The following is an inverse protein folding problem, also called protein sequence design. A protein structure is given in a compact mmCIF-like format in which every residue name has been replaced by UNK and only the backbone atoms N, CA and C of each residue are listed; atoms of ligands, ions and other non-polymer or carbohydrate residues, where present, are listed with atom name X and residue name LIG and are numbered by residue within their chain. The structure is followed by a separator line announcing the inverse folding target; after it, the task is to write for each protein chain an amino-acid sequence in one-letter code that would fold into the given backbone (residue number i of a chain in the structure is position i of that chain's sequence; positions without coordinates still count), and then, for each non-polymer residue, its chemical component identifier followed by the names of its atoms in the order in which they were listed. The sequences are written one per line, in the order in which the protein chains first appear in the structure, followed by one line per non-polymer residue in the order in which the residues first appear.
data_IF_780603778707
#
_entry.id   IF_780603778707
#
_cell.length_a   1.000
_cell.length_b   1.000
_cell.length_c   1.000
_cell.angle_alpha   90.00
_cell.angle_beta   90.00
_cell.angle_gamma   90.00
#
_symmetry.space_group_name_H-M   'P 1'
#
loop_
_entity.id
_entity.type
_entity.pdbx_description
1 polymer ?
#
# COMPACT_ATOMS: atom_id res chain seq x y z
N UNK A 1 17.03 9.04 33.24
CA UNK A 1 17.74 9.77 31.67
C UNK A 1 19.13 9.92 31.84
N UNK A 2 19.32 10.80 32.20
CA UNK A 2 21.12 11.32 31.97
C UNK A 2 21.82 10.93 33.40
N UNK A 3 20.88 10.49 34.25
CA UNK A 3 21.97 9.51 35.31
C UNK A 3 22.32 8.52 35.21
N UNK A 4 21.42 7.77 34.41
CA UNK A 4 21.46 5.85 33.84
C UNK A 4 22.52 6.21 32.68
N UNK A 5 22.09 7.21 31.58
CA UNK A 5 23.28 7.36 30.46
C UNK A 5 24.49 7.80 31.14
N UNK A 6 24.99 8.73 32.18
CA UNK A 6 26.40 8.59 32.39
C UNK A 6 27.03 7.86 33.46
N UNK A 7 26.13 6.67 33.75
CA UNK A 7 26.51 5.31 34.71
C UNK A 7 25.89 4.24 34.16
N UNK A 8 25.61 4.16 32.83
CA UNK A 8 25.38 3.13 32.20
C UNK A 8 25.69 1.34 32.29
N UNK A 9 27.12 1.12 32.68
CA UNK A 9 27.34 0.32 32.64
C UNK A 9 27.33 -0.73 34.12
N UNK A 10 27.72 0.52 34.58
CA UNK A 10 27.43 0.26 36.22
C UNK A 10 26.27 -0.02 36.94
N UNK A 11 25.28 0.67 36.13
CA UNK A 11 23.57 0.20 36.54
C UNK A 11 23.26 -0.98 35.74
N UNK A 12 23.89 -1.50 34.73
CA UNK A 12 23.61 -2.26 33.62
C UNK A 12 22.66 -3.69 34.71
N UNK A 13 23.38 -4.24 35.48
CA UNK A 13 23.13 -5.55 36.24
C UNK A 13 21.66 -5.13 36.95
N UNK A 14 21.80 -3.90 37.33
CA UNK A 14 20.25 -3.71 37.83
C UNK A 14 18.88 -3.87 37.29
N UNK A 15 19.14 -3.27 35.72
CA UNK A 15 18.14 -3.01 34.98
C UNK A 15 18.09 -4.19 34.09
N UNK A 16 19.00 -5.07 33.33
CA UNK A 16 19.09 -6.32 32.03
C UNK A 16 19.60 -7.08 32.67
N UNK A 17 19.09 -7.72 31.79
CA UNK A 17 20.08 -9.62 31.89
C UNK A 17 21.52 -9.49 30.82
N UNK A 18 21.58 -8.89 29.98
CA UNK A 18 22.65 -9.07 28.75
C UNK A 18 23.43 -8.25 29.55
N UNK A 19 24.98 -8.49 29.57
CA UNK A 19 26.15 -8.11 30.30
C UNK A 19 26.98 -7.24 29.17
N UNK A 20 26.56 -6.97 28.10
CA UNK A 20 27.28 -6.28 27.10
C UNK A 20 26.17 -5.55 25.85
N UNK A 21 26.72 -5.05 25.35
CA UNK A 21 26.00 -4.09 23.87
C UNK A 21 24.95 -4.25 24.45
N UNK A 22 23.66 -3.68 23.27
CA UNK A 22 22.58 -3.83 23.26
C UNK A 22 21.55 -4.49 22.42
N UNK A 23 20.57 -5.18 23.36
CA UNK A 23 19.64 -5.93 22.78
C UNK A 23 18.60 -5.02 22.12
N UNK A 24 17.89 -5.54 20.25
CA UNK A 24 17.00 -5.05 19.86
C UNK A 24 15.85 -5.09 20.19
N UNK A 25 14.94 -4.10 20.35
CA UNK A 25 13.26 -4.93 20.80
C UNK A 25 12.39 -3.89 19.58
N UNK A 26 11.84 -4.94 18.89
CA UNK A 26 11.30 -5.08 17.68
C UNK A 26 9.39 -4.70 18.14
N UNK A 27 8.59 -3.63 17.47
CA UNK A 27 7.28 -3.93 17.37
C UNK A 27 6.72 -4.14 16.08
N UNK A 28 5.23 -4.90 16.19
CA UNK A 28 5.12 -5.70 14.69
C UNK A 28 3.02 -5.59 14.98
N UNK A 29 2.47 -5.71 13.47
CA UNK A 29 1.33 -5.48 13.55
C UNK A 29 0.57 -4.60 13.72
N UNK A 30 1.06 -3.31 13.24
CA UNK A 30 0.63 -1.71 13.52
C UNK A 30 -0.70 -1.98 12.35
N UNK A 31 -2.10 -1.36 12.55
CA UNK A 31 -3.39 -1.10 11.44
C UNK A 31 -2.74 -0.43 10.27
N UNK A 32 -2.12 0.88 10.92
CA UNK A 32 -1.29 1.77 9.66
C UNK A 32 -0.09 2.12 10.18
N UNK A 33 0.87 2.46 8.54
CA UNK A 33 2.65 2.73 8.74
C UNK A 33 2.23 4.09 9.82
N UNK A 34 1.20 4.69 10.02
CA UNK A 34 0.66 5.96 10.89
C UNK A 34 0.18 5.76 12.16
N UNK A 35 -0.01 4.63 12.56
CA UNK A 35 -0.45 4.20 13.99
C UNK A 35 1.03 4.43 15.00
N UNK A 36 1.07 5.09 15.54
CA UNK A 36 2.27 5.86 16.91
C UNK A 36 1.68 5.42 18.27
N UNK A 37 0.49 5.73 18.43
CA UNK A 37 -0.37 5.30 19.77
C UNK A 37 0.29 3.54 20.39
N UNK A 38 -0.52 2.69 19.27
CA UNK A 38 0.10 1.57 19.69
C UNK A 38 1.34 1.08 19.13
N UNK A 39 1.92 2.03 18.86
CA UNK A 39 3.39 1.74 18.73
C UNK A 39 3.93 1.98 19.96
N UNK A 40 3.71 2.86 20.79
CA UNK A 40 3.93 3.42 22.62
C UNK A 40 3.64 1.98 23.38
N UNK A 41 2.19 1.63 23.26
CA UNK A 41 1.82 0.75 23.89
C UNK A 41 2.71 -0.85 23.80
N UNK A 42 2.80 -0.52 22.29
CA UNK A 42 3.86 -2.54 22.56
C UNK A 42 5.01 -1.97 22.72
N UNK A 43 6.10 -0.83 22.85
CA UNK A 43 6.92 -0.98 22.75
C UNK A 43 7.31 -0.79 24.44
N UNK A 44 6.16 -0.41 25.28
CA UNK A 44 5.98 -0.31 26.75
C UNK A 44 6.30 -1.94 27.16
N UNK A 45 5.81 -2.69 26.64
CA UNK A 45 5.60 -4.29 27.00
C UNK A 45 6.68 -4.71 26.44
N UNK A 46 7.80 -4.86 25.69
CA UNK A 46 9.06 -4.85 25.19
C UNK A 46 10.09 -4.55 26.54
N UNK A 47 10.07 -3.43 26.55
CA UNK A 47 10.84 -2.89 27.61
C UNK A 47 10.34 -3.48 29.13
N UNK A 48 9.18 -3.56 29.57
CA UNK A 48 8.79 -4.08 30.68
C UNK A 48 9.18 -5.53 30.62
N UNK A 49 9.47 -6.48 29.37
CA UNK A 49 9.46 -8.00 29.74
C UNK A 49 11.17 -7.87 29.40
N UNK A 50 12.36 -7.04 29.14
CA UNK A 50 13.43 -7.12 29.07
C UNK A 50 14.05 -6.06 29.89
N UNK A 51 13.54 -6.03 31.38
CA UNK A 51 13.86 -4.60 32.54
C UNK A 51 13.74 -5.42 33.89
N UNK A 52 14.52 -5.46 35.01
CA UNK A 52 14.46 -6.39 35.59
C UNK A 52 13.25 -5.41 37.06
N UNK A 53 12.90 -5.66 37.99
CA UNK A 53 12.85 -5.16 39.55
C UNK A 53 11.81 -4.10 39.31
N UNK A 54 10.90 -4.54 38.19
CA UNK A 54 9.79 -3.58 37.99
C UNK A 54 9.95 -1.64 37.71
N UNK A 55 11.04 -1.84 37.24
CA UNK A 55 11.52 -0.29 36.95
C UNK A 55 10.69 0.13 35.98
N UNK A 56 9.66 -0.20 34.91
CA UNK A 56 9.35 0.55 34.41
C UNK A 56 8.07 0.35 34.74
N UNK A 57 7.76 -0.10 36.16
CA UNK A 57 6.22 0.42 36.49
C UNK A 57 6.36 1.58 37.21
N UNK A 58 7.74 1.56 38.08
CA UNK A 58 8.17 2.75 39.02
C UNK A 58 8.57 3.85 38.01
N UNK A 59 8.81 3.72 36.80
CA UNK A 59 8.80 4.91 35.66
C UNK A 59 7.37 4.95 35.07
N UNK A 60 6.29 4.60 34.75
CA UNK A 60 5.59 4.86 34.18
C UNK A 60 4.44 5.85 34.81
N UNK A 61 4.15 6.83 34.35
CA UNK A 61 2.76 7.70 34.84
C UNK A 61 1.74 7.40 35.06
N UNK A 62 1.12 6.78 36.24
CA UNK A 62 -0.09 6.55 36.68
C UNK A 62 -1.09 7.36 37.24
N UNK A 63 -0.78 8.03 37.36
CA UNK A 63 -1.28 9.28 38.04
C UNK A 63 -3.16 9.30 37.33
N UNK A 64 -3.85 9.89 38.44
CA UNK A 64 -4.91 10.51 38.20
C UNK A 64 -5.63 11.40 36.94
N UNK A 65 -4.42 11.74 36.75
CA UNK A 65 -4.45 13.15 35.94
C UNK A 65 -3.66 12.70 34.56
N UNK A 66 -3.26 11.39 34.61
CA UNK A 66 -2.55 11.24 33.49
C UNK A 66 -3.62 10.80 32.46
N UNK A 67 -3.37 11.49 31.19
CA UNK A 67 -4.10 11.59 30.07
C UNK A 67 -3.08 11.08 28.94
N UNK A 68 -3.72 11.03 27.79
CA UNK A 68 -2.63 10.08 26.50
C UNK A 68 -1.86 10.87 26.16
N UNK A 69 -1.46 11.97 26.16
CA UNK A 69 -0.36 12.29 25.86
C UNK A 69 0.72 12.59 26.86
N UNK A 70 0.54 12.67 28.09
CA UNK A 70 0.92 12.33 29.29
C UNK A 70 1.55 10.44 29.52
N UNK A 71 0.71 9.74 28.69
CA UNK A 71 0.99 8.68 28.93
C UNK A 71 2.32 8.11 27.74
N UNK A 72 1.95 8.28 26.61
CA UNK A 72 3.16 8.52 25.39
C UNK A 72 4.11 9.30 26.07
N UNK A 73 4.44 10.45 26.69
CA UNK A 73 5.72 11.05 26.96
C UNK A 73 6.31 10.10 28.26
N UNK A 74 5.82 9.36 29.23
CA UNK A 74 5.86 8.36 29.97
C UNK A 74 6.87 7.53 29.47
N UNK A 75 6.32 6.78 28.65
CA UNK A 75 6.71 5.87 27.81
C UNK A 75 8.06 5.95 26.90
N UNK A 76 7.76 7.39 26.20
CA UNK A 76 8.94 7.84 25.89
C UNK A 76 10.52 8.51 26.25
N UNK A 77 9.66 8.53 27.80
CA UNK A 77 10.86 9.12 28.88
C UNK A 77 11.85 7.56 29.53
N UNK A 78 10.59 6.05 29.65
CA UNK A 78 11.40 5.16 29.40
C UNK A 78 12.58 4.98 28.63
N UNK A 79 12.05 4.90 27.80
CA UNK A 79 12.90 4.18 26.12
C UNK A 79 14.00 5.72 26.26
N UNK A 80 14.00 6.61 26.30
CA UNK A 80 15.19 6.99 26.26
C UNK A 80 15.76 7.10 27.78
N UNK A 81 15.50 6.53 28.85
CA UNK A 81 16.01 6.25 29.93
C UNK A 81 17.00 5.00 29.78
N UNK A 82 16.62 4.09 29.07
CA UNK A 82 17.27 2.14 28.37
C UNK A 82 17.41 2.73 27.34
N UNK A 83 18.05 3.65 26.57
CA UNK A 83 18.41 4.31 25.28
C UNK A 83 19.85 3.11 25.15
N UNK A 84 20.54 3.43 26.33
CA UNK A 84 21.72 2.53 26.00
C UNK A 84 21.78 1.13 25.94
N UNK A 85 20.57 0.86 26.69
CA UNK A 85 20.73 -0.86 26.97
C UNK A 85 19.94 -1.76 25.63
N UNK A 86 18.90 -0.69 24.94
CA UNK A 86 18.23 -0.86 23.92
C UNK A 86 18.35 -0.34 22.76
N UNK A 87 18.16 -1.07 21.29
CA UNK A 87 18.08 -0.59 20.64
C UNK A 87 16.45 -0.77 19.77
N UNK A 88 15.63 0.43 19.06
CA UNK A 88 13.93 0.35 19.61
C UNK A 88 13.80 0.26 18.05
N UNK A 89 12.95 -0.70 17.97
CA UNK A 89 12.78 -1.29 15.81
C UNK A 89 11.01 -1.13 15.60
N UNK A 90 10.47 -0.62 14.80
CA UNK A 90 9.48 -0.49 14.71
C UNK A 90 9.19 -1.10 13.61
N UNK A 91 8.96 -2.45 13.16
CA UNK A 91 8.75 -3.03 11.91
C UNK A 91 7.29 -3.35 11.59
N UNK A 92 7.08 -2.59 10.43
CA UNK A 92 6.19 -2.46 9.49
C UNK A 92 5.96 -3.72 8.20
N UNK A 93 5.36 -4.26 9.23
CA UNK A 93 5.42 -6.26 8.28
C UNK A 93 3.75 -5.65 7.30
N UNK A 94 4.09 -5.54 5.76
CA UNK A 94 2.77 -5.34 4.99
C UNK A 94 2.19 -6.72 5.31
N UNK A 95 1.43 -6.90 6.11
CA UNK A 95 0.26 -7.74 6.24
C UNK A 95 0.10 -8.55 5.00
N UNK A 96 -0.30 -9.56 4.68
CA UNK A 96 -0.50 -10.15 3.46
C UNK A 96 -2.16 -10.08 3.69
N UNK A 97 -2.49 -10.81 3.03
CA UNK A 97 -4.31 -10.35 2.23
C UNK A 97 -5.05 -11.86 3.51
N UNK A 98 -5.24 -11.50 4.75
CA UNK A 98 -6.07 -11.84 5.61
C UNK A 98 -7.10 -12.46 5.22
N UNK A 99 -8.03 -11.80 4.35
CA UNK A 99 -9.52 -13.23 3.96
C UNK A 99 -9.49 -12.50 2.25
N UNK A 100 -9.88 -13.23 1.82
CA UNK A 100 -10.31 -12.96 -0.19
C UNK A 100 -11.98 -13.34 0.07
N UNK A 101 -12.86 -12.00 -0.19
CA UNK A 101 -14.12 -12.49 -0.67
C UNK A 101 -14.34 -12.49 -2.24
N UNK A 102 -14.86 -12.94 -2.85
CA UNK A 102 -15.01 -13.06 -4.65
C UNK A 102 -16.60 -12.25 -4.29
N UNK A 103 -16.33 -11.55 -5.74
CA UNK A 103 -18.22 -11.13 -5.66
C UNK A 103 -18.39 -11.66 -6.86
N UNK A 104 -19.69 -12.12 -7.03
CA UNK A 104 -20.21 -12.90 -8.44
C UNK A 104 -20.50 -14.51 -7.77
N UNK A 105 -20.74 -15.26 -8.67
CA UNK A 105 -20.21 -16.77 -8.47
C UNK A 105 -19.66 -17.68 -9.50
N UNK A 106 -19.20 -18.83 -8.62
CA UNK A 106 -18.07 -19.99 -9.30
C UNK A 106 -18.53 -19.75 -10.78
N UNK A 107 -19.59 -20.03 -11.35
CA UNK A 107 -20.03 -19.90 -13.10
C UNK A 107 -19.87 -18.28 -13.52
N UNK A 108 -19.81 -17.14 -13.30
CA UNK A 108 -19.72 -16.38 -13.65
C UNK A 108 -17.67 -16.17 -14.03
N UNK A 109 -17.52 -16.62 -12.65
CA UNK A 109 -15.90 -16.84 -13.15
C UNK A 109 -15.18 -17.78 -14.12
N UNK A 110 -15.62 -19.01 -14.07
CA UNK A 110 -15.92 -19.82 -15.18
C UNK A 110 -16.30 -19.01 -16.58
N UNK A 111 -17.06 -18.61 -16.64
CA UNK A 111 -17.87 -17.77 -18.00
C UNK A 111 -16.45 -16.58 -18.26
N UNK A 112 -16.04 -16.09 -17.36
CA UNK A 112 -15.20 -15.05 -17.59
C UNK A 112 -13.85 -15.49 -18.18
N UNK A 113 -13.09 -16.57 -17.59
CA UNK A 113 -12.48 -17.55 -18.40
C UNK A 113 -12.24 -17.99 -19.34
N UNK A 114 -13.66 -18.50 -19.92
CA UNK A 114 -13.54 -18.88 -21.49
C UNK A 114 -13.62 -18.10 -22.17
N UNK A 115 -15.05 -16.36 -22.25
CA UNK A 115 -15.00 -15.43 -22.54
C UNK A 115 -13.72 -15.31 -23.22
N UNK A 116 -12.56 -14.80 -21.44
CA UNK A 116 -11.14 -14.27 -22.40
C UNK A 116 -10.31 -15.36 -22.79
N UNK A 117 -10.56 -17.03 -23.43
CA UNK A 117 -9.57 -17.75 -23.59
C UNK A 117 -9.81 -17.44 -25.35
N UNK A 118 -11.86 -17.20 -25.44
CA UNK A 118 -12.06 -17.08 -26.92
C UNK A 118 -11.32 -15.26 -26.92
N UNK A 119 -11.34 -14.66 -26.79
CA UNK A 119 -10.39 -13.29 -26.92
C UNK A 119 -8.91 -13.71 -27.65
N UNK A 120 -8.12 -15.04 -27.22
CA UNK A 120 -7.12 -15.47 -27.78
C UNK A 120 -7.23 -15.52 -29.58
N UNK A 121 -8.41 -15.86 -29.92
CA UNK A 121 -8.40 -16.01 -31.03
C UNK A 121 -8.13 -14.52 -32.00
N UNK A 122 -8.57 -13.60 -31.77
CA UNK A 122 -8.00 -11.59 -32.35
C UNK A 122 -6.96 -11.46 -31.27
N UNK A 123 -6.11 -11.81 -30.40
CA UNK A 123 -4.79 -11.89 -30.46
C UNK A 123 -3.41 -11.57 -31.19
N UNK A 124 -2.62 -10.46 -30.88
CA UNK A 124 -1.05 -11.16 -31.47
C UNK A 124 -0.34 -11.53 -30.24
N UNK A 125 0.60 -11.78 -30.67
CA UNK A 125 1.81 -12.58 -29.93
C UNK A 125 1.84 -12.19 -27.93
N UNK A 126 1.86 -10.98 -28.25
CA UNK A 126 2.01 -10.16 -27.00
C UNK A 126 0.65 -9.80 -26.25
N UNK A 127 -0.37 -9.81 -26.75
CA UNK A 127 -1.47 -9.91 -26.04
C UNK A 127 -1.93 -10.95 -25.50
N UNK A 128 -1.22 -12.02 -26.56
CA UNK A 128 -1.88 -13.85 -25.86
C UNK A 128 -0.72 -13.99 -24.86
N UNK A 129 0.23 -13.49 -24.62
CA UNK A 129 0.98 -13.48 -23.25
C UNK A 129 0.54 -12.85 -22.72
N UNK A 130 -0.38 -11.95 -22.44
CA UNK A 130 -1.08 -11.49 -21.53
C UNK A 130 -2.33 -12.38 -20.99
N UNK A 131 -2.96 -12.45 -22.41
CA UNK A 131 -4.19 -13.57 -21.87
C UNK A 131 -4.05 -14.24 -20.68
N UNK A 132 -3.17 -15.22 -21.59
CA UNK A 132 -2.49 -16.39 -20.67
C UNK A 132 -2.33 -16.16 -19.44
N UNK A 133 -1.67 -15.11 -18.84
CA UNK A 133 -1.77 -14.71 -17.43
C UNK A 133 -2.98 -14.83 -16.80
N UNK A 134 -3.55 -13.83 -17.67
CA UNK A 134 -4.59 -13.58 -17.18
C UNK A 134 -5.93 -14.63 -16.82
N UNK A 135 -5.84 -15.83 -17.32
CA UNK A 135 -6.23 -17.06 -17.54
C UNK A 135 -5.64 -18.03 -16.24
N UNK A 136 -4.58 -17.58 -16.13
CA UNK A 136 -3.98 -18.48 -14.94
C UNK A 136 -4.34 -18.45 -13.56
N UNK A 137 -4.60 -16.73 -13.69
CA UNK A 137 -5.25 -16.09 -12.45
C UNK A 137 -7.12 -16.78 -12.30
N UNK A 138 -7.72 -16.63 -13.18
CA UNK A 138 -9.01 -17.14 -12.89
C UNK A 138 -9.34 -18.57 -12.39
N UNK A 139 -8.03 -19.10 -12.99
CA UNK A 139 -7.98 -20.50 -12.65
C UNK A 139 -7.67 -20.73 -11.13
N UNK A 140 -6.56 -19.85 -10.68
CA UNK A 140 -6.65 -19.94 -8.66
C UNK A 140 -7.70 -19.37 -8.51
N UNK A 141 -8.79 -18.29 -9.09
CA UNK A 141 -9.86 -18.06 -8.60
C UNK A 141 -10.89 -19.17 -8.37
N UNK A 142 -11.30 -19.60 -9.45
CA UNK A 142 -12.06 -21.00 -9.89
C UNK A 142 -11.81 -22.00 -8.45
N UNK A 143 -10.31 -22.53 -8.48
CA UNK A 143 -9.85 -23.48 -7.57
C UNK A 143 -9.80 -22.98 -6.02
N UNK A 144 -10.05 -21.70 -5.63
CA UNK A 144 -10.42 -21.10 -4.35
C UNK A 144 -11.72 -21.13 -4.38
N UNK A 145 -12.63 -21.12 -5.37
CA UNK A 145 -14.21 -21.68 -4.81
C UNK A 145 -14.14 -22.89 -4.72
N UNK A 146 -13.87 -23.68 -5.63
CA UNK A 146 -14.18 -25.04 -4.91
C UNK A 146 -13.01 -25.62 -3.99
N UNK A 147 -12.61 -25.12 -2.99
CA UNK A 147 -11.68 -25.35 -1.65
C UNK A 147 -10.31 -25.72 -1.79
N UNK A 148 -10.05 -25.82 -3.16
CA UNK A 148 -8.32 -25.98 -3.66
C UNK A 148 -7.52 -24.81 -3.30
N UNK A 149 -7.66 -23.66 -2.30
CA UNK A 149 -6.44 -22.69 -1.93
C UNK A 149 -5.13 -22.56 -1.83
N UNK A 150 -4.85 -22.35 -3.22
CA UNK A 150 -2.93 -22.21 -3.14
C UNK A 150 -2.79 -20.92 -2.29
N UNK A 151 -2.30 -21.04 -0.98
CA UNK A 151 -1.61 -20.36 0.11
C UNK A 151 -0.34 -19.48 -1.19
N UNK A 152 0.43 -19.87 -1.77
CA UNK A 152 1.92 -18.96 -2.15
C UNK A 152 0.92 -18.29 -3.29
N UNK A 153 0.22 -18.50 -4.11
CA UNK A 153 -0.67 -17.39 -4.66
C UNK A 153 -1.02 -16.24 -4.35
N UNK A 154 -1.92 -16.91 -3.41
CA UNK A 154 -2.41 -15.68 -2.63
C UNK A 154 -1.44 -14.36 -1.40
N UNK A 155 -0.80 -15.33 -1.11
CA UNK A 155 0.41 -14.37 -0.66
C UNK A 155 1.23 -13.43 -1.57
N UNK A 156 1.11 -13.89 -2.42
CA UNK A 156 2.08 -12.86 -4.06
C UNK A 156 1.13 -12.22 -4.61
N UNK A 157 -0.32 -11.60 -4.08
CA UNK A 157 -0.99 -10.64 -4.78
C UNK A 157 -0.34 -9.21 -5.29
N UNK A 158 0.50 -8.76 -4.08
CA UNK A 158 1.52 -8.03 -4.27
C UNK A 158 2.40 -7.87 -3.45
N UNK A 159 3.48 -7.30 -4.16
CA UNK A 159 5.14 -7.11 -3.11
C UNK A 159 5.58 -6.24 -3.50
N UNK A 160 6.03 -5.83 -2.49
CA UNK A 160 6.95 -4.15 -3.21
C UNK A 160 8.19 -4.57 -3.13
N UNK A 161 9.27 -4.59 -4.13
CA UNK A 161 10.32 -4.49 -4.40
C UNK A 161 11.36 -3.20 -4.24
N UNK A 162 12.57 -3.21 -3.64
CA UNK A 162 13.28 -1.84 -3.58
C UNK A 162 14.61 -2.14 -4.69
N UNK A 163 14.04 -1.33 -5.22
CA UNK A 163 15.61 -1.38 -6.17
C UNK A 163 16.14 0.37 -6.34
N UNK A 164 17.91 -0.02 -6.29
CA UNK A 164 18.33 1.30 -6.65
C UNK A 164 18.86 1.75 -7.75
N UNK A 165 18.45 2.96 -8.60
CA UNK A 165 18.90 3.57 -9.73
C UNK A 165 19.84 4.31 -10.09
N UNK A 166 20.23 4.08 -11.10
CA UNK A 166 21.28 5.44 -11.38
C UNK A 166 20.32 6.83 -11.56
N UNK A 167 21.22 8.26 -10.93
CA UNK A 167 20.32 9.49 -11.35
C UNK A 167 21.32 9.66 -12.48
N UNK A 168 20.82 9.14 -13.91
CA UNK A 168 22.04 9.93 -15.28
C UNK A 168 21.11 11.03 -15.01
N UNK A 169 22.13 11.76 -15.08
CA UNK A 169 21.46 13.32 -15.72
C UNK A 169 22.69 13.38 -17.03
N UNK A 170 21.97 13.48 -18.46
CA UNK A 170 22.58 13.19 -19.45
C UNK A 170 23.25 14.74 -20.00
N UNK A 171 22.83 15.62 -19.05
CA UNK A 171 23.27 17.11 -19.19
C UNK A 171 24.60 17.00 -17.97
N UNK A 172 24.99 16.43 -17.52
CA UNK A 172 25.57 16.92 -16.08
C UNK A 172 26.72 16.43 -16.33
N UNK A 173 28.36 17.33 -16.16
CA UNK A 173 29.86 17.44 -16.17
C UNK A 173 30.11 15.67 -16.05
N UNK A 174 30.88 15.60 -16.76
CA UNK A 174 31.49 13.97 -16.97
C UNK A 174 32.41 13.52 -15.37
N UNK A 175 32.14 14.58 -14.73
CA UNK A 175 33.06 14.00 -13.38
C UNK A 175 31.35 13.53 -12.64
N UNK A 176 30.33 14.37 -12.79
CA UNK A 176 28.79 13.40 -12.31
C UNK A 176 28.59 12.66 -12.52
N UNK A 177 28.93 12.25 -13.96
CA UNK A 177 28.17 10.83 -14.87
C UNK A 177 28.86 9.87 -14.15
N UNK A 178 30.26 9.79 -13.59
CA UNK A 178 31.23 8.86 -13.30
C UNK A 178 30.74 8.54 -11.95
N UNK A 179 30.14 9.56 -10.99
CA UNK A 179 29.61 9.15 -9.65
C UNK A 179 28.31 8.64 -9.94
N UNK A 180 27.29 8.16 -10.67
CA UNK A 180 25.97 9.24 -10.18
C UNK A 180 25.70 8.68 -8.84
N UNK A 181 24.60 9.75 -8.54
CA UNK A 181 23.64 9.36 -7.50
C UNK A 181 22.71 8.19 -7.33
N UNK A 182 23.01 7.14 -6.23
CA UNK A 182 21.75 5.89 -6.42
C UNK A 182 20.37 6.60 -5.69
N UNK A 183 19.37 6.99 -5.99
CA UNK A 183 17.71 7.21 -5.98
C UNK A 183 17.19 5.82 -5.83
N UNK A 184 17.10 5.62 -4.29
CA UNK A 184 16.03 4.18 -4.10
C UNK A 184 14.85 4.32 -4.82
N UNK A 185 14.35 3.26 -5.42
CA UNK A 185 12.54 3.22 -6.09
C UNK A 185 12.29 1.90 -5.36
N UNK A 186 11.31 2.20 -5.46
CA UNK A 186 9.98 1.13 -4.58
C UNK A 186 9.15 0.87 -5.71
N UNK A 187 9.09 -0.93 -6.39
CA UNK A 187 8.41 -1.28 -7.22
C UNK A 187 7.28 -2.27 -6.53
N UNK A 188 6.20 -1.92 -7.42
CA UNK A 188 5.41 -2.82 -6.84
C UNK A 188 5.14 -4.06 -7.79
N UNK A 189 5.03 -5.17 -7.32
CA UNK A 189 4.85 -6.21 -8.44
C UNK A 189 3.84 -7.33 -7.80
N UNK A 190 3.74 -8.64 -8.90
CA UNK A 190 2.58 -9.35 -8.21
C UNK A 190 2.00 -9.55 -9.75
N UNK A 191 1.17 -10.93 -9.10
CA UNK A 191 -0.18 -11.06 -10.12
C UNK A 191 -1.54 -9.87 -10.53
N UNK A 192 -1.25 -9.12 -9.24
CA UNK A 192 -2.51 -8.27 -9.80
C UNK A 192 -1.58 -6.80 -10.05
N UNK A 193 -0.58 -6.51 -10.33
CA UNK A 193 -0.22 -5.98 -11.78
C UNK A 193 -0.40 -6.55 -13.30
N UNK A 194 0.00 -7.68 -13.04
CA UNK A 194 -0.24 -8.80 -13.95
C UNK A 194 -1.68 -8.50 -14.56
N UNK A 195 -2.56 -8.61 -13.68
CA UNK A 195 -3.78 -8.46 -13.87
C UNK A 195 -4.41 -7.38 -15.07
N UNK A 196 -3.70 -6.18 -14.27
CA UNK A 196 -4.21 -5.10 -15.22
C UNK A 196 -3.21 -4.38 -16.34
N UNK A 197 -2.42 -5.64 -16.77
CA UNK A 197 -1.74 -5.51 -18.00
C UNK A 197 -0.22 -4.98 -17.49
N UNK A 198 0.20 -4.11 -16.16
CA UNK A 198 1.05 -3.47 -16.16
C UNK A 198 2.09 -4.40 -15.66
N UNK A 199 3.39 -4.27 -16.16
CA UNK A 199 4.82 -4.91 -16.37
C UNK A 199 5.37 -4.61 -14.85
N UNK A 200 5.69 -3.39 -14.86
CA UNK A 200 6.28 -3.32 -13.50
C UNK A 200 5.78 -1.36 -12.84
N UNK A 201 4.80 -1.43 -11.76
CA UNK A 201 4.40 -0.33 -11.49
C UNK A 201 5.89 0.61 -10.10
N UNK A 202 6.19 1.91 -11.08
CA UNK A 202 7.27 2.75 -9.81
C UNK A 202 6.25 3.23 -9.19
N UNK A 203 6.33 3.18 -7.75
CA UNK A 203 5.40 4.20 -6.78
C UNK A 203 6.36 5.14 -6.86
N UNK A 204 6.05 6.15 -7.57
CA UNK A 204 6.59 7.32 -7.13
C UNK A 204 6.25 8.48 -5.94
N UNK A 205 6.66 9.02 -5.07
CA UNK A 205 6.11 9.73 -3.97
C UNK A 205 4.86 11.25 -5.11
N UNK A 206 5.05 11.40 -6.62
CA UNK A 206 4.59 12.45 -6.70
C UNK A 206 3.60 12.17 -8.02
N UNK A 207 2.28 12.52 -7.76
CA UNK A 207 1.61 12.47 -8.38
C UNK A 207 1.83 12.35 -10.01
N UNK A 208 2.13 11.19 -10.42
CA UNK A 208 2.03 10.77 -11.55
C UNK A 208 0.94 10.36 -11.99
N UNK A 209 -0.32 11.09 -12.64
CA UNK A 209 -1.21 10.90 -13.22
C UNK A 209 -1.24 9.95 -14.11
N UNK A 210 -0.66 8.86 -14.61
CA UNK A 210 -0.49 8.07 -14.99
C UNK A 210 -1.78 6.85 -14.77
N UNK A 211 -3.02 7.82 -15.67
CA UNK A 211 -4.43 7.31 -15.73
C UNK A 211 -4.13 5.74 -16.33
N UNK A 212 -4.69 4.86 -14.69
CA UNK A 212 -4.96 3.22 -15.18
C UNK A 212 -5.28 3.19 -16.53
N UNK A 213 -5.38 1.97 -16.94
CA UNK A 213 -6.21 1.89 -18.40
C UNK A 213 -7.53 1.41 -17.94
N UNK A 214 -8.33 2.71 -18.92
CA UNK A 214 -9.76 3.24 -18.57
C UNK A 214 -10.07 2.84 -20.22
N UNK A 215 -11.40 2.26 -20.19
CA UNK A 215 -12.35 1.92 -21.55
C UNK A 215 -12.47 4.06 -21.90
N UNK A 216 -11.77 4.56 -23.09
CA UNK A 216 -12.33 5.88 -23.49
C UNK A 216 -13.06 5.82 -24.72
N UNK A 217 -14.32 5.32 -25.15
CA UNK A 217 -15.14 5.42 -25.77
C UNK A 217 -16.23 6.88 -26.40
N UNK A 218 -15.31 6.84 -27.29
CA UNK A 218 -15.54 8.40 -27.94
C UNK A 218 -17.63 8.14 -28.77
N UNK A 219 -18.25 8.78 -28.43
CA UNK A 219 -19.93 8.75 -28.80
C UNK A 219 -20.42 9.72 -29.02
N UNK A 220 -20.53 9.81 -30.74
CA UNK A 220 -21.53 10.85 -31.26
C UNK A 220 -23.23 11.06 -31.05
N UNK A 221 -23.28 12.20 -30.47
CA UNK A 221 -24.34 13.07 -29.70
C UNK A 221 -24.85 13.97 -31.07
N UNK A 222 -26.47 13.23 -31.69
CA UNK A 222 -26.67 14.14 -32.76
C UNK A 222 -28.10 14.86 -31.94
N UNK A 223 -28.14 16.38 -32.63
CA UNK A 223 -29.05 16.66 -31.93
C UNK A 223 -29.97 16.92 -33.20
N UNK A 224 -31.19 16.25 -32.81
CA UNK A 224 -32.13 16.24 -33.67
C UNK A 224 -33.33 17.47 -34.21
N UNK A 225 -33.13 18.26 -33.02
CA UNK A 225 -33.57 19.54 -33.55
C UNK A 225 -32.98 20.75 -34.15
N UNK A 226 -31.91 20.74 -34.28
CA UNK A 226 -30.87 21.84 -34.33
C UNK A 226 -29.77 21.09 -35.24
N UNK A 227 -29.98 19.84 -35.61
CA UNK A 227 -28.66 19.23 -36.97
C UNK A 227 -27.47 19.16 -36.60
N UNK A 228 -26.89 19.63 -35.25
CA UNK A 228 -25.53 19.81 -34.68
C UNK A 228 -25.10 18.30 -34.21
N UNK A 229 -24.35 18.32 -34.21
CA UNK A 229 -23.32 16.80 -33.77
C UNK A 229 -22.05 17.06 -32.53
N UNK A 230 -22.33 16.71 -31.40
CA UNK A 230 -21.26 17.04 -30.31
C UNK A 230 -20.78 15.60 -30.30
N UNK A 231 -19.56 15.46 -29.55
CA UNK A 231 -18.98 14.26 -29.01
C UNK A 231 -18.80 14.64 -27.27
N UNK A 232 -19.18 12.96 -26.91
CA UNK A 232 -18.80 12.79 -25.50
C UNK A 232 -18.14 11.52 -25.33
N UNK A 233 -17.58 11.18 -24.84
CA UNK A 233 -16.55 9.67 -24.06
C UNK A 233 -16.91 9.17 -23.17
N UNK A 234 -17.82 8.15 -22.92
CA UNK A 234 -17.93 7.11 -21.89
C UNK A 234 -16.77 6.96 -21.69
N UNK A 235 -16.12 7.39 -20.39
CA UNK A 235 -14.98 6.56 -19.39
C UNK A 235 -15.47 5.96 -18.66
N UNK A 236 -14.81 4.77 -18.86
CA UNK A 236 -15.04 3.94 -17.54
C UNK A 236 -13.99 3.10 -17.18
N UNK A 237 -13.44 2.68 -15.60
CA UNK A 237 -12.00 1.71 -15.63
C UNK A 237 -12.01 2.09 -13.73
N UNK A 238 -10.87 1.74 -13.63
CA UNK A 238 -10.42 1.76 -11.98
C UNK A 238 -10.18 2.76 -11.92
N UNK A 239 -10.68 3.55 -10.88
CA UNK A 239 -10.71 4.73 -10.17
C UNK A 239 -9.43 5.24 -9.29
N UNK A 240 -9.37 4.46 -8.60
CA UNK A 240 -8.22 4.27 -7.39
C UNK A 240 -9.04 2.95 -6.36
N UNK A 241 -8.30 3.61 -5.24
CA UNK A 241 -9.00 2.84 -3.99
C UNK A 241 -9.36 3.56 -2.91
N UNK A 242 -10.39 3.38 -2.50
CA UNK A 242 -10.94 4.48 -1.22
C UNK A 242 -10.79 3.83 0.33
N UNK A 243 -10.49 4.33 1.09
CA UNK A 243 -10.08 3.98 2.59
C UNK A 243 -11.43 4.51 3.28
N UNK A 244 -12.07 3.60 3.65
CA UNK A 244 -13.18 3.74 5.15
C UNK A 244 -13.06 2.95 6.09
N UNK A 245 -12.61 3.35 7.31
CA UNK A 245 -12.65 2.81 8.54
C UNK A 245 -11.39 1.75 8.72
N UNK A 246 -10.11 2.19 7.44
CA UNK A 246 -9.24 0.80 7.28
C UNK A 246 -9.88 -0.20 6.33
N UNK A 247 -10.47 -0.08 5.97
CA UNK A 247 -10.88 -1.14 4.75
C UNK A 247 -10.78 -0.37 3.30
N UNK A 248 -9.71 -0.86 2.68
CA UNK A 248 -9.27 -0.13 1.40
C UNK A 248 -10.09 -0.90 0.44
N UNK A 249 -10.98 -0.32 -0.47
CA UNK A 249 -11.79 -0.94 -1.62
C UNK A 249 -12.09 -0.23 -3.04
N UNK A 250 -11.23 -1.02 -3.40
CA UNK A 250 -11.09 -0.61 -5.10
C UNK A 250 -11.91 -0.02 -5.95
N UNK A 251 -12.80 0.85 -6.58
CA UNK A 251 -13.79 1.74 -7.23
C UNK A 251 -13.40 1.27 -8.55
N UNK A 252 -14.58 0.55 -9.19
CA UNK A 252 -14.70 1.01 -10.85
C UNK A 252 -15.66 2.17 -10.75
N UNK A 253 -15.80 2.76 -11.81
CA UNK A 253 -16.84 3.76 -12.09
C UNK A 253 -16.72 4.04 -13.68
N UNK A 254 -18.14 4.45 -13.63
CA UNK A 254 -18.54 4.55 -15.30
C UNK A 254 -18.95 6.38 -15.04
N UNK A 255 -18.08 7.31 -16.18
CA UNK A 255 -18.47 8.86 -16.14
C UNK A 255 -18.77 8.90 -17.75
N UNK A 256 -19.37 9.68 -18.09
CA UNK A 256 -19.94 10.17 -19.33
C UNK A 256 -19.77 12.07 -19.24
N UNK A 257 -18.48 11.97 -20.28
CA UNK A 257 -17.83 13.39 -20.13
C UNK A 257 -18.06 13.86 -21.26
N UNK A 258 -18.40 15.69 -21.80
CA UNK A 258 -18.79 16.15 -22.93
C UNK A 258 -17.61 16.87 -22.90
N UNK A 259 -16.96 16.90 -23.66
CA UNK A 259 -15.87 18.10 -24.40
C UNK A 259 -15.99 19.65 -24.42
N UNK A 260 -15.97 19.75 -23.75
CA UNK A 260 -16.89 21.73 -23.84
C UNK A 260 -16.16 22.44 -24.34
N UNK A 261 -16.30 22.57 -25.82
CA UNK A 261 -15.57 23.50 -26.81
C UNK A 261 -15.10 24.82 -26.01
N UNK A 262 -14.11 25.06 -25.67
CA UNK A 262 -13.24 26.13 -24.86
C UNK A 262 -13.44 26.82 -23.28
N UNK A 263 -12.62 25.55 -22.11
CA UNK A 263 -11.82 26.58 -21.50
C UNK A 263 -10.99 25.87 -20.65
N UNK A 264 -9.49 25.88 -20.79
CA UNK A 264 -8.90 25.29 -19.50
C UNK A 264 -9.62 24.90 -18.23
N UNK A 265 -9.88 23.77 -17.67
CA UNK A 265 -9.62 23.30 -16.11
C UNK A 265 -10.48 22.53 -16.56
N UNK A 266 -9.62 20.95 -15.59
CA UNK A 266 -9.85 19.69 -15.17
C UNK A 266 -10.95 20.01 -13.76
N UNK A 267 -11.96 20.44 -14.08
CA UNK A 267 -13.03 19.81 -13.21
C UNK A 267 -13.26 18.07 -12.85
N UNK A 268 -13.15 17.93 -11.87
CA UNK A 268 -13.75 16.37 -11.22
C UNK A 268 -15.04 16.89 -11.02
N UNK A 269 -15.72 16.07 -11.68
CA UNK A 269 -16.98 16.12 -10.95
C UNK A 269 -17.19 15.21 -9.88
N UNK A 270 -17.32 15.85 -8.64
CA UNK A 270 -17.91 15.04 -7.75
C UNK A 270 -18.93 13.91 -7.58
N UNK A 271 -19.73 13.44 -6.23
CA UNK A 271 -20.01 12.61 -6.41
C UNK A 271 -21.75 12.80 -6.48
N UNK A 272 -21.85 13.93 -6.50
CA UNK A 272 -23.81 14.94 -6.36
C UNK A 272 -24.17 14.98 -7.63
N UNK A 273 -23.61 14.89 -9.12
CA UNK A 273 -23.86 14.94 -10.44
C UNK A 273 -24.18 13.60 -11.39
N UNK A 274 -23.56 12.05 -10.78
CA UNK A 274 -23.54 11.39 -11.08
C UNK A 274 -24.81 10.33 -10.47
N UNK A 275 -26.04 11.06 -11.30
CA UNK A 275 -27.70 9.81 -11.10
C UNK A 275 -27.37 8.53 -11.52
N UNK A 276 -27.00 7.35 -10.58
CA UNK A 276 -26.76 6.18 -10.26
C UNK A 276 -28.30 5.79 -11.05
N UNK A 277 -28.45 4.98 -12.05
CA UNK A 277 -29.57 3.54 -12.36
C UNK A 277 -29.56 2.81 -12.34
N UNK A 278 -30.25 2.71 -11.13
CA UNK A 278 -29.97 0.88 -10.34
C UNK A 278 -30.23 -0.31 -11.15
#
# INVERSE_FOLDING_TARGET
AQHVDENAEQLRSNFVEHNEGKITLTTCDFNDKYDWDDFYDQMKKEVVKNTKNNICQLLTADFSTTGKVQSILSTACIMNTFKFYFKYQREIRICGIRQVHFMGTINDWQSLRIKTEQLKLFSNDQFHGYLSGVLSIFDQFIETYKGNVNRNFWIKVCDVKRKTIADINPCAPVQLSLFPKRIPIEKLTGWVVQLFGLEEFIIESDEDDSILPCINTPVDLLDGRNGTTDQCHIVGGFHGIYSTENRYKPVMSVSVIQMLKSKTQNQIFSEEDCTTYL
#
